data_IF_408703707644
#
_entry.id   IF_408703707644
#
_cell.length_a   1.000
_cell.length_b   1.000
_cell.length_c   1.000
_cell.angle_alpha   90.00
_cell.angle_beta   90.00
_cell.angle_gamma   90.00
#
_symmetry.space_group_name_H-M   'P 1'
#
loop_
_entity.id
_entity.type
_entity.pdbx_description
1 polymer ?
#
# COMPACT_ATOMS: atom_id res chain seq x y z
N UNK A 1 -25.53 2.20 -14.12
CA UNK A 1 -24.19 3.31 -13.48
C UNK A 1 -23.59 2.50 -12.88
N UNK A 2 -22.68 1.42 -13.26
CA UNK A 2 -21.70 0.82 -12.37
C UNK A 2 -20.51 1.92 -12.01
N UNK A 3 -20.30 2.04 -11.28
CA UNK A 3 -18.90 2.56 -10.71
C UNK A 3 -17.48 1.52 -11.03
N UNK A 4 -17.81 1.18 -11.99
CA UNK A 4 -16.70 0.30 -12.17
C UNK A 4 -15.22 1.00 -12.12
N UNK A 5 -14.06 0.09 -12.34
CA UNK A 5 -12.59 0.54 -12.75
C UNK A 5 -12.22 -0.28 -14.18
N UNK A 6 -13.19 -0.77 -14.56
CA UNK A 6 -12.52 -1.48 -15.00
C UNK A 6 -12.02 -0.56 -16.62
N UNK A 7 -12.51 0.64 -16.96
CA UNK A 7 -12.07 1.20 -18.33
C UNK A 7 -10.59 1.68 -17.80
N UNK A 8 -10.41 2.37 -16.38
CA UNK A 8 -9.42 3.01 -15.68
C UNK A 8 -8.28 1.65 -16.18
N UNK A 9 -8.85 0.53 -15.48
CA UNK A 9 -7.54 -0.33 -15.02
C UNK A 9 -6.74 -0.94 -16.75
N UNK A 10 -7.75 -0.64 -17.59
CA UNK A 10 -7.63 -0.99 -18.45
C UNK A 10 -7.03 -0.34 -19.70
N UNK A 11 -7.56 1.39 -19.41
CA UNK A 11 -6.13 2.05 -19.62
C UNK A 11 -4.98 2.21 -18.97
N UNK A 12 -4.89 1.93 -17.91
CA UNK A 12 -3.62 1.86 -17.30
C UNK A 12 -2.46 0.88 -17.90
N UNK A 13 -3.67 -0.53 -17.57
CA UNK A 13 -2.75 -1.69 -18.34
C UNK A 13 -1.71 -1.36 -19.59
N UNK A 14 -2.86 -0.72 -21.07
CA UNK A 14 -2.47 -0.19 -22.37
C UNK A 14 -1.38 0.79 -21.96
N UNK A 15 -1.27 1.57 -20.96
CA UNK A 15 0.13 2.46 -21.00
C UNK A 15 0.95 1.99 -20.39
N UNK A 16 1.12 0.93 -19.13
CA UNK A 16 2.48 0.49 -18.91
C UNK A 16 2.80 -0.82 -19.88
N UNK A 17 1.97 -1.39 -20.34
CA UNK A 17 2.11 -2.23 -21.45
C UNK A 17 2.91 -1.03 -22.58
N UNK A 18 2.74 -0.45 -23.07
CA UNK A 18 3.95 0.12 -23.92
C UNK A 18 5.01 0.22 -23.34
N UNK A 19 5.19 1.50 -22.41
CA UNK A 19 6.48 1.88 -21.93
C UNK A 19 7.53 -0.11 -21.68
N UNK A 20 6.80 -1.10 -21.21
CA UNK A 20 7.04 -2.03 -20.98
C UNK A 20 7.78 -2.75 -22.36
N UNK A 21 7.08 -2.31 -23.53
CA UNK A 21 7.57 -3.16 -24.63
C UNK A 21 8.87 -2.42 -25.32
N UNK A 22 8.75 -0.81 -24.40
CA UNK A 22 10.03 0.14 -24.82
C UNK A 22 11.25 -0.02 -24.04
N UNK A 23 11.10 -0.52 -22.55
CA UNK A 23 11.70 -0.83 -22.00
C UNK A 23 12.61 -2.12 -22.19
N UNK A 24 11.83 -3.30 -22.98
CA UNK A 24 12.21 -4.47 -23.11
C UNK A 24 12.99 -4.57 -24.55
N UNK A 25 13.22 -2.64 -25.45
CA UNK A 25 14.01 -3.03 -26.72
C UNK A 25 15.06 -2.22 -26.24
N UNK A 26 15.28 -1.70 -25.34
CA UNK A 26 16.44 -0.64 -24.97
C UNK A 26 17.22 -1.55 -24.01
N UNK A 27 16.49 -2.74 -23.06
CA UNK A 27 16.49 -3.34 -21.99
C UNK A 27 18.35 -4.26 -22.31
N UNK A 28 18.49 -4.75 -23.64
CA UNK A 28 20.44 -5.25 -24.06
C UNK A 28 20.98 -4.55 -23.81
N UNK A 29 20.93 -3.48 -23.93
CA UNK A 29 21.89 -2.29 -24.22
C UNK A 29 21.89 -1.44 -22.65
N UNK A 30 21.37 -1.71 -21.46
CA UNK A 30 21.14 -1.13 -20.25
C UNK A 30 21.69 -1.98 -18.96
N UNK A 31 22.53 -1.29 -18.29
CA UNK A 31 23.17 -2.56 -16.88
C UNK A 31 21.50 -2.20 -15.98
N UNK A 32 21.49 -3.56 -15.46
CA UNK A 32 20.77 -3.21 -14.44
C UNK A 32 19.75 -2.61 -13.54
N UNK A 33 21.26 -1.65 -12.65
CA UNK A 33 20.68 -0.46 -12.36
C UNK A 33 19.75 0.40 -13.15
N UNK A 34 20.43 0.80 -14.08
CA UNK A 34 19.30 1.73 -14.92
C UNK A 34 18.17 1.53 -15.93
N UNK A 35 17.93 -0.25 -15.75
CA UNK A 35 16.85 -0.62 -16.33
C UNK A 35 15.77 -0.76 -15.43
N UNK A 36 16.22 -1.06 -13.94
CA UNK A 36 15.44 -1.14 -12.53
C UNK A 36 15.34 0.41 -12.28
N UNK A 37 16.21 1.29 -12.91
CA UNK A 37 15.60 3.14 -12.44
C UNK A 37 14.23 3.58 -13.52
N UNK A 38 14.45 3.33 -14.69
CA UNK A 38 13.64 3.36 -15.60
C UNK A 38 12.31 2.81 -15.81
N UNK A 39 12.25 1.36 -14.92
CA UNK A 39 11.47 0.72 -14.85
C UNK A 39 10.35 1.32 -13.53
N UNK A 40 11.06 1.69 -12.57
CA UNK A 40 10.28 2.04 -11.38
C UNK A 40 9.84 3.51 -11.80
N UNK A 41 10.50 4.62 -12.14
CA UNK A 41 10.22 5.78 -12.40
C UNK A 41 8.46 5.50 -13.68
N UNK A 42 8.64 4.76 -15.06
CA UNK A 42 8.22 5.05 -16.01
C UNK A 42 6.71 4.03 -15.56
N UNK A 43 6.73 2.65 -15.38
CA UNK A 43 5.61 1.85 -15.09
C UNK A 43 5.23 1.68 -13.69
N UNK A 44 6.22 1.70 -12.75
CA UNK A 44 6.18 1.46 -11.05
C UNK A 44 4.73 2.69 -10.58
N UNK A 45 5.55 3.51 -11.00
CA UNK A 45 5.18 4.93 -10.47
C UNK A 45 3.35 5.42 -11.00
N UNK A 46 3.29 4.76 -11.98
CA UNK A 46 1.64 4.34 -12.29
C UNK A 46 1.21 3.57 -12.15
N UNK A 47 1.61 2.80 -11.65
CA UNK A 47 0.75 1.61 -10.41
C UNK A 47 0.57 2.09 -9.58
N UNK A 48 1.30 3.18 -8.77
CA UNK A 48 1.30 3.24 -7.64
C UNK A 48 0.43 4.79 -7.32
N UNK A 49 0.22 5.34 -8.34
CA UNK A 49 -0.42 6.55 -8.61
C UNK A 49 -2.17 6.04 -8.36
N UNK A 50 -2.80 6.90 -7.42
CA UNK A 50 -3.92 6.33 -6.61
C UNK A 50 -4.43 4.86 -6.68
N UNK A 51 -3.27 4.51 -6.21
CA UNK A 51 -3.69 2.90 -5.89
C UNK A 51 -4.75 2.70 -4.67
N UNK A 52 -4.70 3.22 -4.37
CA UNK A 52 -5.79 4.09 -2.51
C UNK A 52 -7.28 2.97 -3.27
N UNK A 53 -7.27 3.43 -4.74
CA UNK A 53 -8.87 4.00 -5.00
C UNK A 53 -9.10 2.20 -5.72
N UNK A 54 -7.86 1.34 -5.70
CA UNK A 54 -8.21 0.03 -5.84
C UNK A 54 -8.21 -0.75 -5.27
N UNK A 55 -8.44 -0.46 -3.68
CA UNK A 55 -8.85 -1.47 -2.52
C UNK A 55 -9.95 -2.06 -2.93
N UNK A 56 -9.71 -3.50 -2.63
CA UNK A 56 -10.80 -4.17 -2.47
C UNK A 56 -11.81 -4.29 -3.75
N UNK A 57 -10.94 -4.20 -5.39
CA UNK A 57 -11.52 -4.61 -6.57
C UNK A 57 -11.59 -6.20 -6.94
N UNK A 58 -12.32 -6.03 -7.41
CA UNK A 58 -12.50 -7.66 -8.03
C UNK A 58 -11.29 -8.59 -8.15
N UNK A 59 -10.79 -9.63 -8.11
CA UNK A 59 -9.90 -10.21 -8.38
C UNK A 59 -9.01 -10.14 -9.49
N UNK A 60 -9.94 -10.13 -10.91
CA UNK A 60 -9.90 -10.29 -12.11
C UNK A 60 -8.77 -8.60 -12.24
N UNK A 61 -9.13 -7.40 -11.80
CA UNK A 61 -8.77 -6.01 -12.02
C UNK A 61 -7.37 -6.09 -11.48
N UNK A 62 -7.21 -6.58 -9.83
CA UNK A 62 -6.11 -6.52 -9.11
C UNK A 62 -4.93 -7.71 -10.18
N UNK A 63 -5.17 -8.39 -10.49
CA UNK A 63 -4.43 -10.14 -11.24
C UNK A 63 -4.22 -9.07 -12.47
N UNK A 64 -4.39 -8.31 -13.21
CA UNK A 64 -4.16 -7.42 -14.21
C UNK A 64 -3.29 -6.54 -14.02
N UNK A 65 -3.49 -6.00 -12.98
CA UNK A 65 -2.42 -4.87 -12.17
C UNK A 65 -0.93 -6.06 -12.24
N UNK A 66 -1.16 -7.04 -11.32
CA UNK A 66 -0.03 -7.86 -11.13
C UNK A 66 0.11 -8.01 -11.76
N UNK A 67 -0.13 -8.65 -13.47
CA UNK A 67 0.60 -9.52 -14.36
C UNK A 67 1.40 -8.11 -15.04
N UNK A 68 0.97 -6.83 -15.03
CA UNK A 68 1.96 -6.00 -15.40
C UNK A 68 3.14 -5.64 -14.62
N UNK A 69 3.15 -6.01 -13.46
CA UNK A 69 4.07 -6.15 -12.39
C UNK A 69 5.22 -7.08 -12.72
N UNK A 70 4.55 -8.31 -12.75
CA UNK A 70 5.56 -9.79 -13.21
C UNK A 70 6.20 -9.40 -14.28
N UNK A 71 5.55 -8.77 -15.38
CA UNK A 71 6.26 -8.45 -16.67
C UNK A 71 7.66 -7.78 -16.46
N UNK A 72 7.34 -6.88 -15.94
CA UNK A 72 8.00 -5.41 -15.36
C UNK A 72 9.07 -5.99 -14.85
N UNK A 73 8.96 -6.92 -13.96
CA UNK A 73 9.82 -7.89 -12.72
C UNK A 73 11.15 -8.34 -14.00
N UNK A 74 10.10 -9.36 -15.06
CA UNK A 74 10.65 -10.35 -16.04
C UNK A 74 11.79 -9.39 -16.83
N UNK A 75 11.05 -8.45 -17.14
CA UNK A 75 11.79 -7.57 -18.72
C UNK A 75 13.28 -6.58 -17.50
N UNK A 76 13.13 -6.57 -16.10
CA UNK A 76 14.34 -5.93 -15.73
C UNK A 76 15.55 -7.25 -15.31
N UNK A 77 15.21 -8.01 -15.06
CA UNK A 77 16.03 -9.25 -14.52
C UNK A 77 16.22 -9.79 -16.01
N UNK A 78 15.41 -9.60 -17.02
CA UNK A 78 16.06 -10.75 -18.53
C UNK A 78 15.67 -12.05 -18.52
N UNK A 79 14.30 -12.24 -17.31
CA UNK A 79 13.60 -13.66 -16.78
C UNK A 79 12.91 -13.64 -18.01
N UNK A 80 12.47 -15.25 -18.43
CA UNK A 80 11.77 -15.94 -19.35
C UNK A 80 10.70 -16.06 -18.89
N UNK A 81 9.68 -16.24 -20.01
CA UNK A 81 7.80 -15.87 -19.58
C UNK A 81 7.53 -16.67 -18.47
N UNK A 82 8.09 -18.09 -18.87
CA UNK A 82 7.28 -18.92 -17.48
C UNK A 82 8.40 -19.09 -16.36
N UNK A 83 9.30 -18.26 -16.18
CA UNK A 83 10.01 -18.03 -15.06
C UNK A 83 9.15 -18.19 -13.72
N UNK A 84 9.01 -19.18 -12.65
CA UNK A 84 8.68 -18.57 -11.07
C UNK A 84 8.91 -17.04 -10.95
N UNK A 85 7.92 -16.32 -10.94
CA UNK A 85 8.51 -14.69 -10.43
C UNK A 85 8.22 -14.54 -8.84
N UNK A 86 7.86 -15.23 -7.96
CA UNK A 86 7.73 -14.81 -7.30
C UNK A 86 9.04 -14.78 -5.94
N UNK A 87 10.42 -15.10 -6.08
CA UNK A 87 12.08 -15.46 -6.23
C UNK A 87 12.15 -14.06 -6.65
N UNK A 88 11.69 -13.66 -7.82
CA UNK A 88 12.12 -12.46 -8.63
C UNK A 88 11.37 -11.26 -7.91
N UNK A 89 10.13 -10.93 -7.98
CA UNK A 89 9.80 -10.01 -6.55
C UNK A 89 10.66 -9.88 -5.94
N UNK A 90 10.34 -11.22 -4.80
CA UNK A 90 11.33 -11.05 -3.42
C UNK A 90 12.86 -10.47 -4.00
N UNK A 91 13.41 -10.57 -4.70
CA UNK A 91 15.09 -10.45 -5.13
C UNK A 91 14.88 -8.37 -5.18
N UNK A 92 13.95 -8.57 -5.49
CA UNK A 92 13.65 -6.59 -6.06
C UNK A 92 13.09 -6.24 -4.67
N UNK A 93 12.86 -6.36 -3.84
CA UNK A 93 12.23 -6.42 -2.25
C UNK A 93 10.75 -5.53 -3.02
N UNK A 94 10.31 -6.08 -3.84
CA UNK A 94 8.58 -5.27 -4.40
C UNK A 94 7.70 -6.16 -3.57
N UNK A 95 6.92 -5.58 -3.37
CA UNK A 95 5.32 -5.68 -2.84
C UNK A 95 4.63 -6.17 -3.57
N UNK A 96 3.90 -7.41 -3.64
CA UNK A 96 2.64 -7.42 -4.69
C UNK A 96 1.49 -6.07 -4.96
N UNK A 97 0.47 -5.93 -5.64
CA UNK A 97 -0.14 -5.22 -5.99
C UNK A 97 -0.99 -4.92 -4.39
N UNK A 98 -1.60 -5.80 -4.13
CA UNK A 98 -2.52 -5.51 -2.93
C UNK A 98 -1.85 -5.48 -1.93
N UNK A 99 -0.27 -5.58 -1.75
CA UNK A 99 0.32 -5.02 -0.30
C UNK A 99 0.74 -3.56 -0.56
N UNK A 100 0.98 -3.45 -1.81
CA UNK A 100 1.13 -1.93 -2.17
C UNK A 100 0.01 -1.00 -1.72
N UNK A 101 -1.30 -1.45 -2.22
CA UNK A 101 -2.27 -0.89 -1.90
C UNK A 101 -2.85 -0.93 -0.55
N UNK A 102 -2.49 -1.65 0.40
CA UNK A 102 -2.65 -1.74 1.46
C UNK A 102 -1.44 -1.08 2.32
N UNK A 103 -0.37 -0.89 1.95
CA UNK A 103 0.71 0.21 2.36
C UNK A 103 0.56 1.46 2.23
N UNK A 104 -0.16 1.93 1.25
CA UNK A 104 -0.74 3.19 0.76
C UNK A 104 -1.66 3.94 1.71
N UNK A 105 -3.08 2.82 1.83
CA UNK A 105 -3.87 2.86 2.97
C UNK A 105 -3.04 2.74 4.47
N UNK A 106 -2.49 2.54 5.11
CA UNK A 106 -1.96 2.32 5.96
C UNK A 106 -1.21 3.76 6.36
N UNK A 107 -0.43 3.75 5.30
CA UNK A 107 0.52 5.20 5.43
C UNK A 107 -0.12 6.57 5.42
N UNK A 108 -1.25 6.45 4.85
CA UNK A 108 -2.09 7.87 4.93
C UNK A 108 -3.14 7.61 6.45
N UNK A 109 -3.62 6.65 6.69
CA UNK A 109 -3.90 6.43 8.51
C UNK A 109 -3.01 6.76 9.33
N UNK A 110 -1.40 6.55 8.67
CA UNK A 110 -0.90 7.25 9.86
C UNK A 110 -0.50 8.21 9.86
N UNK A 111 -0.16 8.99 8.70
CA UNK A 111 -0.32 10.33 8.28
C UNK A 111 -1.54 11.26 9.36
N UNK A 112 -2.58 10.77 8.78
CA UNK A 112 -3.65 11.01 9.32
C UNK A 112 -3.89 11.28 10.92
N UNK A 113 -3.11 10.19 11.65
CA UNK A 113 -2.98 10.29 13.33
C UNK A 113 -2.05 11.13 13.50
N UNK A 114 -0.89 10.92 13.29
CA UNK A 114 0.17 11.62 13.55
C UNK A 114 -0.11 13.00 13.41
N UNK A 115 0.04 13.49 11.98
CA UNK A 115 0.10 15.31 11.91
C UNK A 115 -1.54 15.55 11.53
N UNK A 116 -2.53 15.07 11.67
CA UNK A 116 -3.91 15.30 11.71
C UNK A 116 -4.07 15.64 10.03
N UNK A 117 -3.19 15.36 9.14
CA UNK A 117 -3.06 16.22 7.60
C UNK A 117 -3.40 15.13 7.07
N UNK A 118 -3.99 15.12 5.61
CA UNK A 118 -5.01 15.62 5.05
C UNK A 118 -6.22 15.21 6.27
N UNK A 119 -6.53 16.84 6.59
CA UNK A 119 -7.88 17.18 7.56
C UNK A 119 -8.68 16.20 7.36
N UNK A 120 -9.65 16.58 5.76
CA UNK A 120 -10.37 15.04 5.52
C UNK A 120 -10.20 13.80 5.64
N UNK A 121 -8.80 13.36 5.72
CA UNK A 121 -9.49 12.25 5.75
C UNK A 121 -8.88 11.96 7.63
N UNK A 122 -8.15 12.41 8.46
CA UNK A 122 -8.24 12.70 9.59
C UNK A 122 -9.77 12.22 10.39
N UNK A 123 -10.55 13.41 9.56
CA UNK A 123 -12.02 13.32 10.16
C UNK A 123 -12.90 12.22 9.91
N UNK A 124 -12.57 11.52 8.94
CA UNK A 124 -13.47 9.40 8.96
C UNK A 124 -12.81 8.59 9.59
N UNK A 125 -12.15 9.44 10.73
CA UNK A 125 -10.96 8.64 11.76
C UNK A 125 -11.20 8.79 13.27
N UNK A 126 -11.82 7.70 13.64
CA UNK A 126 -12.40 7.77 14.86
C UNK A 126 -11.45 6.97 16.37
N UNK A 127 -10.98 7.16 17.14
CA UNK A 127 -10.29 6.61 17.78
C UNK A 127 -10.96 5.87 18.74
N UNK A 128 -10.43 4.28 18.86
CA UNK A 128 -11.59 4.31 20.15
C UNK A 128 -11.61 4.47 21.42
N UNK A 129 -12.38 4.71 22.40
CA UNK A 129 -11.95 5.18 23.85
C UNK A 129 -11.98 3.71 24.19
N UNK A 130 -10.74 3.85 24.80
CA UNK A 130 -9.90 2.92 25.76
C UNK A 130 -10.38 2.35 27.12
N UNK A 131 -11.31 1.10 26.86
CA UNK A 131 -11.97 1.27 28.19
C UNK A 131 -10.86 -0.02 28.87
N UNK A 132 -10.33 0.68 29.84
CA UNK A 132 -9.30 -0.28 30.59
C UNK A 132 -8.59 -1.64 31.02
N UNK A 133 -9.22 -2.35 29.77
CA UNK A 133 -8.80 -3.53 29.55
C UNK A 133 -7.01 -3.91 29.05
N UNK A 134 -6.82 -5.24 29.32
CA UNK A 134 -5.54 -5.88 28.94
C UNK A 134 -5.01 -5.13 27.73
N UNK A 135 -5.39 -5.26 26.86
CA UNK A 135 -5.55 -4.45 25.51
C UNK A 135 -5.05 -3.24 25.21
N UNK A 136 -5.25 -2.00 26.49
CA UNK A 136 -5.61 -1.01 26.39
C UNK A 136 -4.27 0.23 25.88
N UNK A 137 -3.08 -0.94 25.64
CA UNK A 137 -1.42 -0.37 25.43
C UNK A 137 -1.49 0.08 23.79
N UNK A 138 -2.56 -0.09 22.75
CA UNK A 138 -2.01 0.04 21.52
C UNK A 138 -3.16 1.13 20.93
N UNK A 139 -2.98 1.79 19.72
CA UNK A 139 -3.89 2.55 19.39
C UNK A 139 -4.47 1.59 18.02
N UNK A 140 -6.03 1.90 18.75
CA UNK A 140 -7.10 1.23 18.01
C UNK A 140 -8.24 2.23 17.54
N UNK A 141 -8.52 2.22 16.27
CA UNK A 141 -9.69 2.84 15.79
C UNK A 141 -11.26 2.36 15.43
N UNK A 142 -11.87 3.21 16.18
CA UNK A 142 -13.73 2.28 15.66
C UNK A 142 -13.63 1.98 14.53
N UNK A 143 -14.57 0.82 14.30
CA UNK A 143 -15.03 0.02 13.29
C UNK A 143 -16.25 0.91 12.79
N UNK A 144 -16.47 1.36 11.72
CA UNK A 144 -17.98 1.65 11.02
C UNK A 144 -19.10 0.54 11.29
N UNK A 145 -20.24 0.89 11.51
CA UNK A 145 -20.79 -0.67 11.04
C UNK A 145 -21.03 -0.47 9.35
N UNK A 146 -21.15 -2.53 9.49
CA UNK A 146 -20.96 -2.59 7.75
C UNK A 146 -22.08 -1.99 7.13
N UNK A 147 -21.65 -1.63 5.78
CA UNK A 147 -22.63 -1.31 5.40
C UNK A 147 -23.25 -2.06 4.26
N UNK A 148 -24.72 -1.90 3.40
CA UNK A 148 -25.09 -3.32 2.91
C UNK A 148 -24.63 -3.11 1.48
N UNK A 149 -23.96 -1.93 0.83
CA UNK A 149 -22.88 -1.32 -0.24
C UNK A 149 -21.76 -1.96 -0.44
N UNK A 150 -21.65 -2.80 -1.39
CA UNK A 150 -20.35 -3.36 -1.75
C UNK A 150 -19.06 -2.31 -1.93
N UNK A 151 -19.33 -0.94 -2.32
CA UNK A 151 -18.28 0.23 -2.32
C UNK A 151 -18.19 1.07 -1.65
N UNK A 152 -19.22 0.79 -0.45
CA UNK A 152 -18.91 2.08 0.52
C UNK A 152 -18.02 1.42 1.70
N UNK A 153 -18.24 -0.26 1.38
CA UNK A 153 -17.43 -1.23 2.47
C UNK A 153 -15.90 -0.62 1.72
N UNK A 154 -15.61 0.12 0.55
CA UNK A 154 -13.99 -0.08 0.17
C UNK A 154 -13.94 1.49 -0.13
N UNK A 155 -14.40 2.12 0.88
CA UNK A 155 -13.89 3.20 1.12
C UNK A 155 -12.97 3.19 2.10
N UNK A 156 -12.27 4.41 2.04
CA UNK A 156 -11.17 5.06 3.16
C UNK A 156 -11.55 4.64 5.10
N UNK A 157 -12.84 5.49 4.86
CA UNK A 157 -14.01 5.39 6.30
C UNK A 157 -14.03 3.45 6.51
N UNK A 158 -14.01 2.67 5.82
CA UNK A 158 -14.39 1.70 6.57
C UNK A 158 -12.97 0.17 6.51
N UNK A 159 -12.26 0.95 5.82
CA UNK A 159 -11.16 -0.02 5.40
C UNK A 159 -9.84 0.38 6.40
N UNK A 160 -9.55 1.78 6.66
CA UNK A 160 -9.07 1.99 7.24
C UNK A 160 -8.60 1.72 8.93
N UNK A 161 -9.89 1.38 9.32
CA UNK A 161 -9.75 0.83 11.03
C UNK A 161 -9.08 -0.45 10.79
N UNK A 162 -9.81 -1.15 9.81
CA UNK A 162 -9.64 -2.63 9.44
C UNK A 162 -8.58 -2.80 9.41
N UNK A 163 -7.56 -2.61 8.38
CA UNK A 163 -6.06 -2.64 7.73
C UNK A 163 -5.07 -2.03 9.34
N UNK A 164 -5.39 -0.35 10.10
CA UNK A 164 -4.79 -0.24 10.93
C UNK A 164 -5.16 -1.56 12.38
N UNK A 165 -5.89 -1.76 12.26
CA UNK A 165 -6.27 -2.93 13.70
C UNK A 165 -5.80 -4.14 13.75
N UNK A 166 -5.60 -4.68 12.05
CA UNK A 166 -4.89 -5.85 11.61
C UNK A 166 -3.16 -5.85 11.95
N UNK A 167 -2.63 -4.23 12.16
CA UNK A 167 -0.91 -4.35 12.24
C UNK A 167 -1.15 -5.34 13.82
N UNK A 168 0.20 -5.64 14.08
CA UNK A 168 0.89 -6.07 15.39
C UNK A 168 1.60 -4.77 16.24
N UNK A 169 1.07 -4.69 17.36
CA UNK A 169 0.98 -3.82 18.46
C UNK A 169 1.78 -3.20 18.56
N UNK A 170 3.21 -3.34 18.40
CA UNK A 170 4.66 -2.77 17.95
C UNK A 170 4.63 -1.23 16.88
N UNK A 171 3.47 -1.71 15.80
CA UNK A 171 3.30 -0.36 15.32
C UNK A 171 2.10 0.27 15.53
N UNK A 172 1.35 -0.06 16.38
CA UNK A 172 0.60 1.10 17.16
C UNK A 172 0.33 1.51 18.66
N UNK A 173 2.11 1.05 18.52
CA UNK A 173 2.26 2.07 20.47
C UNK A 173 1.50 3.43 20.24
N UNK A 174 1.24 4.38 21.42
CA UNK A 174 1.19 5.46 21.70
C UNK A 174 2.27 6.00 22.27
N UNK A 175 2.78 7.15 21.66
CA UNK A 175 3.94 8.39 22.31
C UNK A 175 3.54 7.92 23.73
N UNK A 176 4.58 7.92 24.27
CA UNK A 176 4.85 8.44 25.54
C UNK A 176 4.56 10.12 25.83
N UNK A 177 3.77 9.93 27.13
CA UNK A 177 3.39 11.01 27.66
C UNK A 177 4.80 12.20 27.75
N UNK A 178 4.88 13.01 26.63
CA UNK A 178 5.60 14.16 26.84
C UNK A 178 5.76 14.98 27.68
N UNK A 179 6.84 15.00 28.91
CA UNK A 179 6.96 16.81 29.74
C UNK A 179 6.87 17.89 28.95
N UNK A 180 7.12 17.67 27.96
CA UNK A 180 6.98 19.04 27.09
C UNK A 180 5.94 20.04 26.24
N UNK A 181 6.04 20.88 26.87
CA UNK A 181 4.66 21.46 26.43
C UNK A 181 5.18 22.17 24.93
N UNK A 182 5.84 21.83 24.00
CA UNK A 182 5.89 21.89 22.74
C UNK A 182 4.52 20.86 22.01
N UNK A 183 3.57 22.20 21.48
CA UNK A 183 2.25 21.69 20.79
C UNK A 183 2.19 20.70 19.65
N UNK A 184 3.29 19.49 19.88
CA UNK A 184 3.17 18.46 19.19
C UNK A 184 2.69 17.38 19.70
N UNK A 185 1.43 17.13 19.96
CA UNK A 185 0.98 15.75 20.31
C UNK A 185 1.10 14.55 19.88
N UNK A 186 2.25 13.88 19.73
CA UNK A 186 2.93 12.88 18.68
C UNK A 186 1.70 11.77 19.13
N UNK A 187 1.03 11.29 18.18
CA UNK A 187 -0.10 10.09 18.84
C UNK A 187 0.52 9.06 18.74
N UNK A 188 1.58 8.42 17.88
CA UNK A 188 2.14 7.46 17.86
C UNK A 188 3.59 7.44 18.12
N UNK A 189 4.65 6.58 18.86
CA UNK A 189 5.99 6.54 19.20
C UNK A 189 6.49 6.34 17.64
N UNK A 190 6.63 5.62 17.03
CA UNK A 190 6.77 5.79 15.96
C UNK A 190 7.43 6.69 14.80
N UNK A 191 8.47 6.66 14.76
CA UNK A 191 8.69 8.71 13.66
C UNK A 191 8.08 7.97 12.02
N UNK A 192 7.25 8.60 11.55
CA UNK A 192 7.61 8.15 10.14
C UNK A 192 8.31 7.31 9.47
N UNK A 193 8.99 7.49 9.16
CA UNK A 193 10.33 6.97 8.07
C UNK A 193 10.40 5.44 8.61
N UNK A 194 10.56 5.38 10.07
CA UNK A 194 10.78 4.20 10.91
C UNK A 194 9.31 3.14 10.83
N UNK A 195 8.23 3.85 10.98
CA UNK A 195 6.98 3.41 11.42
C UNK A 195 6.85 2.59 9.49
N UNK A 196 6.84 3.54 8.21
CA UNK A 196 7.12 3.27 7.06
C UNK A 196 7.66 1.97 6.38
N UNK A 197 9.35 2.12 7.28
CA UNK A 197 10.29 1.24 7.29
C UNK A 197 9.79 0.03 7.66
N UNK A 198 8.96 -0.51 8.61
CA UNK A 198 8.58 -1.48 9.53
C UNK A 198 7.23 -2.19 8.81
N UNK A 199 6.44 -1.34 8.80
CA UNK A 199 5.24 -1.47 7.78
C UNK A 199 5.38 -2.39 6.57
N UNK A 200 6.42 -1.90 5.48
CA UNK A 200 6.72 -2.36 4.24
C UNK A 200 7.50 -3.79 4.74
N UNK A 201 8.26 -3.84 5.57
CA UNK A 201 9.03 -5.44 6.20
C UNK A 201 7.83 -6.41 6.26
N UNK A 202 6.77 -5.64 7.42
CA UNK A 202 5.58 -6.61 7.43
C UNK A 202 4.94 -7.16 6.50
N UNK A 203 4.66 -6.27 5.63
CA UNK A 203 4.09 -6.49 4.71
C UNK A 203 4.58 -7.25 3.27
N UNK A 204 5.75 -7.46 3.21
CA UNK A 204 6.81 -7.94 2.63
C UNK A 204 6.48 -9.57 3.06
N UNK A 205 6.22 -9.80 4.51
CA UNK A 205 6.21 -11.89 4.57
C UNK A 205 4.82 -11.66 3.96
N UNK A 206 3.84 -10.93 4.01
CA UNK A 206 2.51 -11.37 3.52
C UNK A 206 2.42 -11.62 1.62
N UNK A 207 3.57 -10.54 1.11
CA UNK A 207 3.83 -10.88 -0.24
C UNK A 207 4.57 -11.96 -0.69
N UNK A 208 5.72 -12.33 -0.10
CA UNK A 208 6.17 -13.53 0.05
C UNK A 208 6.50 -14.43 0.85
N UNK A 209 5.71 -15.31 1.39
CA UNK A 209 5.57 -16.32 2.31
C UNK A 209 6.77 -17.32 2.15
N UNK A 210 7.18 -17.40 3.23
CA UNK A 210 8.09 -18.46 3.21
C UNK A 210 8.45 -19.91 2.33
#
# INVERSE_FOLDING_TARGET
NKLGFDQQIAALSRSCSYHLRDLRRIRPTRNFHTANVIATSLVQSKLDYCNSLYLNLPAHCINKLQVIQNNLARAITSKRKFDHISPTLRSLHWLKIRERINYKIISLTYSALQSGKPHYLRDLITLQSTRSTRSGSFITLSRPPASKLKISNRSFYYMAPVLWNSLPAHLRQPAPPSSDNSGQNNTLALSRNKFLSQLKTYLFKFSHPP
#
